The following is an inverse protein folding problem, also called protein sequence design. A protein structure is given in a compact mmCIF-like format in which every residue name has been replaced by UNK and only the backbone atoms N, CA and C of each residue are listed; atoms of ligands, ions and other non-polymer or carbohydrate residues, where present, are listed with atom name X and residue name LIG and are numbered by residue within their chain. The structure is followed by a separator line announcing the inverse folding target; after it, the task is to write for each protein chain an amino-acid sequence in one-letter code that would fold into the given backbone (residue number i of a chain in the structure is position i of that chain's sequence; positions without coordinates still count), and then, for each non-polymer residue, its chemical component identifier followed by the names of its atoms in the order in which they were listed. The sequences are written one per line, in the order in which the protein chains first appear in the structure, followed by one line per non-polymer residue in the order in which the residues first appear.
data_IF_562160159828
#
_entry.id   IF_562160159828
#
_cell.length_a   1.000
_cell.length_b   1.000
_cell.length_c   1.000
_cell.angle_alpha   90.00
_cell.angle_beta   90.00
_cell.angle_gamma   90.00
#
_symmetry.space_group_name_H-M   'P 1'
#
loop_
_entity.id
_entity.type
_entity.pdbx_description
1 polymer ?
#
# COMPACT_ATOMS: atom_id res chain seq x y z
N UNK A 1 15.20 -2.82 -25.65
CA UNK A 1 16.59 -3.46 -25.35
C UNK A 1 17.14 -2.80 -24.31
N UNK A 2 17.58 -4.09 -23.22
CA UNK A 2 17.99 -4.84 -22.13
C UNK A 2 19.00 -4.00 -21.55
N UNK A 3 19.71 -3.01 -22.95
CA UNK A 3 21.13 -2.50 -22.72
C UNK A 3 20.45 -0.67 -22.40
N UNK A 4 19.09 -0.25 -22.77
CA UNK A 4 18.37 0.88 -22.14
C UNK A 4 18.37 0.81 -21.02
N UNK A 5 18.63 -0.52 -19.82
CA UNK A 5 18.21 -0.09 -18.71
C UNK A 5 19.54 0.45 -17.68
N UNK A 6 19.16 1.58 -17.00
CA UNK A 6 20.01 2.25 -16.26
C UNK A 6 20.28 1.53 -14.59
N UNK A 7 18.84 1.79 -14.42
CA UNK A 7 18.86 1.49 -12.95
C UNK A 7 17.05 0.56 -12.46
N UNK A 8 17.34 -0.31 -11.96
CA UNK A 8 16.78 -1.21 -11.42
C UNK A 8 16.21 -1.17 -9.58
N UNK A 9 15.21 -0.70 -9.86
CA UNK A 9 15.01 -0.66 -8.01
C UNK A 9 14.12 -1.54 -7.29
N UNK A 10 13.86 -2.22 -6.53
CA UNK A 10 12.90 -2.44 -5.75
C UNK A 10 12.43 -1.83 -4.20
N UNK A 11 11.03 -1.52 -3.91
CA UNK A 11 10.28 -2.01 -2.92
C UNK A 11 10.52 -2.87 -1.93
N UNK A 12 10.53 -3.05 -0.62
CA UNK A 12 10.97 -3.99 0.07
C UNK A 12 11.02 -3.57 1.26
N UNK A 13 10.39 -5.15 2.21
CA UNK A 13 10.64 -4.77 3.80
C UNK A 13 9.56 -3.47 4.20
N UNK A 14 8.18 -4.03 3.62
CA UNK A 14 6.90 -2.90 3.72
C UNK A 14 6.85 -3.14 5.57
N UNK A 15 6.79 -1.98 6.82
CA UNK A 15 6.23 -2.39 8.34
C UNK A 15 5.02 -1.08 8.41
N UNK A 16 4.21 -1.92 8.34
CA UNK A 16 3.12 -0.66 8.43
C UNK A 16 2.79 -0.97 10.22
N UNK A 17 2.16 0.18 10.57
CA UNK A 17 1.96 0.78 11.93
C UNK A 17 0.82 1.74 11.49
N UNK A 18 -0.04 1.14 12.61
CA UNK A 18 -1.57 1.87 12.43
C UNK A 18 -1.69 2.14 14.24
N UNK A 19 -2.14 3.95 14.34
CA UNK A 19 -2.49 3.75 15.55
C UNK A 19 -3.89 5.17 15.36
N UNK A 20 -4.85 5.07 16.40
CA UNK A 20 -6.00 5.87 16.54
C UNK A 20 -5.60 7.37 16.81
N UNK A 21 -6.09 8.60 16.40
CA UNK A 21 -6.10 9.96 16.63
C UNK A 21 -7.47 10.22 16.58
N UNK A 22 -8.21 10.98 17.74
CA UNK A 22 -9.23 10.99 17.88
C UNK A 22 -10.29 10.34 16.77
N UNK A 23 -10.98 11.21 15.50
CA UNK A 23 -11.84 10.57 15.01
C UNK A 23 -11.03 9.88 13.45
N UNK A 24 -9.30 9.99 13.41
CA UNK A 24 -8.75 9.91 12.50
C UNK A 24 -7.83 8.34 12.70
N UNK A 25 -7.72 7.96 11.68
CA UNK A 25 -6.99 6.50 11.99
C UNK A 25 -5.35 7.06 11.23
N UNK A 26 -4.21 7.01 11.77
CA UNK A 26 -3.15 7.38 11.14
C UNK A 26 -2.41 6.09 10.59
N UNK A 27 -2.13 5.81 9.59
CA UNK A 27 -1.61 4.81 9.09
C UNK A 27 -0.04 5.04 8.82
N UNK A 28 0.94 4.24 9.25
CA UNK A 28 2.04 4.98 8.59
C UNK A 28 2.78 3.26 7.83
N UNK A 29 3.92 3.68 7.17
CA UNK A 29 4.40 2.16 6.65
C UNK A 29 5.90 2.69 6.38
N UNK A 30 6.44 2.91 6.99
CA UNK A 30 8.57 2.51 6.70
C UNK A 30 8.53 1.85 5.67
N UNK A 31 9.53 2.03 4.14
CA UNK A 31 9.93 0.84 3.43
C UNK A 31 11.60 0.89 3.30
N UNK A 32 11.76 -0.60 2.39
CA UNK A 32 13.39 -0.01 2.02
C UNK A 32 13.27 -0.02 0.44
N UNK A 33 13.92 0.63 -0.27
CA UNK A 33 14.29 1.03 -1.41
C UNK A 33 15.68 -0.15 -2.16
N UNK A 34 16.14 -0.68 -2.34
CA UNK A 34 16.94 -1.08 -2.62
C UNK A 34 17.09 -0.95 -4.50
N UNK A 35 18.20 -1.09 -4.86
CA UNK A 35 18.62 -0.31 -6.25
C UNK A 35 19.70 -1.12 -7.15
N UNK A 36 19.98 -0.95 -8.16
CA UNK A 36 21.17 -1.85 -8.69
C UNK A 36 21.40 -0.69 -10.61
N UNK A 37 22.10 -0.12 -10.48
CA UNK A 37 22.93 0.22 -11.70
C UNK A 37 23.92 -0.29 -12.84
N UNK A 38 23.42 -0.28 -13.80
CA UNK A 38 24.53 -1.20 -14.68
C UNK A 38 25.69 -0.15 -15.05
N UNK A 39 25.87 1.08 -15.26
CA UNK A 39 27.31 1.40 -15.09
C UNK A 39 27.73 1.93 -13.61
N UNK A 40 28.80 1.44 -13.40
CA UNK A 40 29.59 1.61 -11.86
C UNK A 40 30.40 2.65 -11.64
N UNK A 41 31.12 3.23 -13.10
CA UNK A 41 32.29 4.45 -12.84
C UNK A 41 31.54 5.41 -12.23
N UNK A 42 31.82 6.08 -11.36
CA UNK A 42 32.08 7.00 -10.79
C UNK A 42 30.69 7.08 -9.50
N UNK A 43 31.24 7.82 -8.54
CA UNK A 43 29.96 8.30 -7.74
C UNK A 43 28.54 8.88 -8.29
N UNK A 44 27.89 8.49 -7.89
CA UNK A 44 26.06 8.85 -8.57
C UNK A 44 25.19 9.05 -7.41
N UNK A 45 24.24 10.27 -7.44
CA UNK A 45 23.14 9.99 -7.09
C UNK A 45 21.82 9.93 -7.72
N UNK A 46 20.80 9.24 -6.93
CA UNK A 46 19.59 8.92 -7.71
C UNK A 46 18.44 9.10 -7.04
N UNK A 47 17.38 9.82 -7.73
CA UNK A 47 16.98 10.50 -6.88
C UNK A 47 15.09 9.25 -7.78
N UNK A 48 14.27 8.65 -6.91
CA UNK A 48 13.27 7.86 -7.43
C UNK A 48 11.65 8.69 -6.44
N UNK A 49 11.06 9.15 -7.80
CA UNK A 49 10.00 9.37 -6.97
C UNK A 49 8.61 8.23 -6.44
N UNK A 50 8.46 8.09 -5.45
CA UNK A 50 7.49 7.15 -5.09
C UNK A 50 5.91 7.74 -5.00
N UNK A 51 4.83 6.96 -5.02
CA UNK A 51 3.16 7.58 -4.48
C UNK A 51 2.77 6.68 -3.65
N UNK A 52 2.11 7.02 -2.13
CA UNK A 52 0.99 6.50 -1.67
C UNK A 52 -0.29 6.44 -2.12
N UNK A 53 -0.92 5.59 -2.15
CA UNK A 53 -2.22 5.95 -3.07
C UNK A 53 -3.12 4.84 -1.82
N UNK A 54 -4.13 5.64 -1.28
CA UNK A 54 -5.03 5.02 0.16
C UNK A 54 -6.37 4.60 -0.84
N UNK A 55 -6.02 3.55 -0.92
CA UNK A 55 -8.01 3.05 -1.55
C UNK A 55 -8.96 2.60 -0.59
N UNK A 56 -10.15 2.61 -0.72
CA UNK A 56 -11.14 2.21 0.03
C UNK A 56 -12.09 1.36 -0.97
N UNK A 57 -12.70 0.37 -0.17
CA UNK A 57 -13.81 -0.43 -1.09
C UNK A 57 -12.93 -1.20 -2.33
N UNK A 58 -11.50 -1.35 -2.35
CA UNK A 58 -10.93 -2.28 -3.59
C UNK A 58 -10.87 -1.48 -4.43
N UNK A 59 -11.25 0.14 -4.71
CA UNK A 59 -11.16 0.80 -6.22
C UNK A 59 -10.79 2.26 -6.32
N UNK A 60 -12.20 2.82 -5.06
CA UNK A 60 -11.69 4.10 -4.80
C UNK A 60 -10.67 4.94 -4.12
N UNK A 61 -10.09 5.79 -4.77
CA UNK A 61 -9.03 6.31 -4.70
C UNK A 61 -9.63 7.84 -3.55
N UNK A 62 -9.18 7.46 -2.23
CA UNK A 62 -9.72 8.61 -1.37
C UNK A 62 -8.53 9.33 -1.11
N UNK A 63 -7.35 8.85 -1.16
CA UNK A 63 -6.00 10.40 -0.87
C UNK A 63 -4.46 9.42 -1.83
N UNK A 64 -4.16 10.50 -2.30
CA UNK A 64 -2.90 10.09 -3.21
C UNK A 64 -1.67 10.99 -2.37
N UNK A 65 -0.42 11.06 -2.47
CA UNK A 65 1.06 11.29 -1.84
C UNK A 65 1.98 11.05 -2.83
N UNK A 66 2.72 12.05 -2.81
CA UNK A 66 4.21 11.83 -3.94
C UNK A 66 5.23 12.38 -3.11
N UNK A 67 6.10 11.07 -2.83
CA UNK A 67 7.36 11.50 -2.00
C UNK A 67 8.45 10.92 -2.93
N UNK A 68 9.68 11.36 -2.29
CA UNK A 68 11.11 11.07 -3.15
C UNK A 68 12.20 9.93 -1.91
N UNK A 69 12.80 9.13 -2.72
CA UNK A 69 14.09 8.85 -2.36
C UNK A 69 15.08 9.03 -2.94
N UNK A 70 16.72 8.75 -2.15
CA UNK A 70 17.77 9.19 -2.41
C UNK A 70 18.48 8.42 -2.42
N UNK A 71 19.13 7.22 -3.42
CA UNK A 71 19.92 6.41 -3.26
C UNK A 71 21.43 6.61 -3.57
N UNK A 72 22.12 6.53 -3.35
CA UNK A 72 23.71 6.97 -3.22
C UNK A 72 24.55 5.60 -3.19
N UNK A 73 25.14 6.17 -4.53
CA UNK A 73 25.98 4.97 -5.16
C UNK A 73 27.71 5.59 -5.24
N UNK A 74 28.22 4.91 -4.65
CA UNK A 74 29.66 4.82 -4.57
C UNK A 74 30.43 4.58 -6.00
N UNK A 75 31.56 5.20 -5.77
CA UNK A 75 32.14 4.82 -7.10
C UNK A 75 32.39 3.14 -7.25
N UNK A 76 32.26 2.52 -8.14
CA UNK A 76 32.19 0.93 -8.37
C UNK A 76 31.45 0.54 -7.55
N UNK A 77 30.38 1.01 -7.07
CA UNK A 77 29.45 0.36 -6.48
C UNK A 77 28.38 0.25 -7.57
N UNK A 78 27.61 -1.54 -7.46
CA UNK A 78 26.55 -1.96 -8.15
C UNK A 78 25.85 -1.44 -7.83
N UNK A 79 24.89 -1.79 -6.17
CA UNK A 79 24.12 -1.39 -5.68
C UNK A 79 23.96 -0.38 -4.50
N UNK A 80 22.76 0.30 -4.07
CA UNK A 80 22.55 0.93 -3.31
C UNK A 80 21.43 0.99 -2.23
N UNK A 81 21.17 1.28 -1.35
CA UNK A 81 19.86 1.12 -0.63
C UNK A 81 19.81 2.09 0.41
N UNK A 82 18.23 2.31 0.45
CA UNK A 82 17.61 3.98 1.35
C UNK A 82 16.40 3.28 2.16
N UNK A 83 15.47 4.09 2.99
CA UNK A 83 14.80 4.01 3.75
C UNK A 83 13.59 4.79 3.47
N UNK A 84 12.47 4.47 3.23
CA UNK A 84 11.26 5.93 2.88
C UNK A 84 10.16 5.81 3.49
N UNK A 85 9.33 6.52 4.54
CA UNK A 85 8.44 6.41 4.85
C UNK A 85 7.10 6.71 3.77
N UNK A 86 5.73 6.38 4.00
CA UNK A 86 4.44 6.70 4.15
C UNK A 86 3.80 6.66 4.81
N UNK A 87 2.74 7.28 4.58
CA UNK A 87 1.62 7.95 5.70
C UNK A 87 0.45 8.56 4.95
N UNK A 88 -0.69 8.18 5.91
CA UNK A 88 -2.02 8.65 5.53
C UNK A 88 -2.81 9.07 7.05
N UNK A 89 -4.13 9.47 6.88
CA UNK A 89 -5.51 9.80 7.83
C UNK A 89 -6.11 8.88 6.98
N UNK A 90 -7.17 8.15 8.00
CA UNK A 90 -8.21 7.03 7.28
C UNK A 90 -9.44 7.67 8.42
N UNK A 91 -10.52 8.10 8.00
CA UNK A 91 -11.51 8.65 9.12
C UNK A 91 -11.68 7.30 9.53
N UNK A 92 -11.95 7.40 10.79
CA UNK A 92 -12.71 6.11 11.55
C UNK A 92 -13.88 5.86 11.16
N UNK A 93 -14.76 6.47 11.20
CA UNK A 93 -16.29 6.77 10.53
C UNK A 93 -16.11 5.77 9.70
N UNK A 94 -15.47 5.98 8.30
CA UNK A 94 -15.63 5.41 7.12
C UNK A 94 -14.64 3.88 7.52
N UNK A 95 -14.07 4.04 7.87
CA UNK A 95 -13.28 2.02 8.53
C UNK A 95 -13.70 1.53 9.23
N UNK A 96 -15.37 2.26 9.89
CA UNK A 96 -16.48 1.47 11.24
C UNK A 96 -17.28 -0.10 10.36
N UNK A 97 -17.29 -0.23 10.62
CA UNK A 97 -18.69 -1.19 10.56
C UNK A 97 -20.12 -0.51 11.28
N UNK A 98 -21.15 -0.35 10.02
CA UNK A 98 -22.37 -0.19 10.62
C UNK A 98 -22.63 -0.83 12.06
N UNK A 99 -23.29 -0.36 13.12
CA UNK A 99 -23.63 -1.36 14.20
C UNK A 99 -24.42 -2.37 13.88
N UNK A 100 -25.52 -2.00 12.69
CA UNK A 100 -26.43 -3.25 12.29
C UNK A 100 -25.46 -4.31 12.05
N UNK A 101 -24.53 -4.14 11.21
CA UNK A 101 -23.81 -5.11 10.46
C UNK A 101 -22.59 -6.13 11.73
N UNK A 102 -22.38 -5.17 12.62
CA UNK A 102 -22.09 -5.52 14.03
C UNK A 102 -22.37 -6.38 14.54
N UNK A 103 -23.66 -6.28 15.07
CA UNK A 103 -25.03 -7.10 15.41
C UNK A 103 -24.87 -8.73 14.79
N UNK A 104 -25.32 -8.52 13.55
CA UNK A 104 -25.05 -9.37 12.55
C UNK A 104 -24.48 -10.73 12.72
N UNK A 105 -22.61 -10.09 12.80
CA UNK A 105 -21.76 -10.73 12.97
C UNK A 105 -21.76 -11.24 14.09
N UNK A 106 -21.92 -10.58 15.27
CA UNK A 106 -21.48 -10.59 16.58
C UNK A 106 -22.48 -11.69 17.36
N UNK A 107 -23.89 -11.89 16.64
CA UNK A 107 -25.19 -12.80 17.50
C UNK A 107 -24.57 -13.83 17.75
N UNK A 108 -24.70 -14.09 18.83
CA UNK A 108 -24.43 -15.75 19.35
C UNK A 108 -25.73 -16.51 18.87
N UNK A 109 -25.44 -17.40 18.60
CA UNK A 109 -26.69 -18.49 18.24
C UNK A 109 -26.08 -19.76 18.69
N UNK A 110 -27.46 -19.87 19.01
CA UNK A 110 -27.47 -21.43 20.28
C UNK A 110 -27.94 -23.11 18.87
N UNK A 111 -27.17 -23.59 19.42
CA UNK A 111 -27.34 -24.70 18.78
C UNK A 111 -29.24 -24.97 18.70
N UNK A 112 -29.86 -25.20 17.12
CA UNK A 112 -30.95 -25.17 17.03
C UNK A 112 -31.56 -23.87 16.42
N UNK A 113 -30.84 -22.72 16.41
CA UNK A 113 -31.51 -21.49 16.05
C UNK A 113 -31.52 -22.14 14.39
N UNK A 114 -32.38 -21.07 13.90
CA UNK A 114 -32.44 -21.28 12.09
C UNK A 114 -31.33 -20.71 11.13
N UNK A 115 -30.66 -19.98 12.02
CA UNK A 115 -29.55 -19.47 11.50
C UNK A 115 -27.84 -19.89 11.82
N UNK A 116 -28.19 -20.93 13.07
CA UNK A 116 -26.76 -20.88 13.75
C UNK A 116 -26.02 -22.11 12.90
N UNK A 117 -26.00 -22.86 11.33
CA UNK A 117 -25.36 -22.78 10.84
C UNK A 117 -24.70 -22.12 10.05
N UNK A 118 -25.33 -21.09 9.62
CA UNK A 118 -24.50 -19.92 8.92
C UNK A 118 -24.04 -19.18 9.27
N UNK A 119 -23.14 -18.51 7.94
CA UNK A 119 -21.94 -17.89 8.40
C UNK A 119 -22.21 -16.53 8.05
N UNK A 120 -22.17 -15.35 9.11
CA UNK A 120 -22.69 -14.06 8.48
C UNK A 120 -21.99 -13.47 7.25
N UNK A 121 -20.71 -13.68 7.13
CA UNK A 121 -20.14 -13.28 6.18
C UNK A 121 -20.62 -13.90 4.67
N UNK A 122 -21.16 -14.60 4.78
CA UNK A 122 -21.88 -15.32 3.60
C UNK A 122 -23.32 -14.28 2.91
N UNK A 123 -23.71 -13.75 4.03
CA UNK A 123 -24.92 -12.60 3.80
C UNK A 123 -24.04 -11.25 2.60
N UNK A 124 -24.41 -11.14 1.60
CA UNK A 124 -24.37 -10.21 0.67
C UNK A 124 -24.04 -8.85 1.16
N UNK A 125 -24.97 -8.49 1.95
CA UNK A 125 -24.97 -6.85 2.83
C UNK A 125 -24.07 -6.80 3.77
N UNK A 126 -23.16 -7.99 4.37
CA UNK A 126 -22.51 -7.68 5.51
C UNK A 126 -21.39 -7.93 4.87
N UNK A 127 -21.20 -8.33 3.80
CA UNK A 127 -19.59 -8.20 2.38
C UNK A 127 -19.78 -7.35 1.90
N UNK A 128 -20.61 -6.61 1.65
CA UNK A 128 -20.81 -5.23 1.37
C UNK A 128 -20.33 -4.36 2.34
N UNK A 129 -20.91 -4.09 3.44
CA UNK A 129 -20.32 -3.31 4.63
C UNK A 129 -18.56 -3.74 4.93
N UNK A 130 -18.35 -4.95 4.96
CA UNK A 130 -17.08 -4.72 5.10
C UNK A 130 -16.23 -4.03 3.77
N UNK A 131 -16.42 -4.51 2.75
CA UNK A 131 -15.55 -3.92 1.68
C UNK A 131 -15.76 -3.15 1.44
N UNK A 132 -16.70 -1.88 2.04
CA UNK A 132 -16.67 -0.45 2.21
C UNK A 132 -16.35 0.56 2.90
N UNK A 133 -15.63 -0.33 4.24
CA UNK A 133 -15.42 -0.19 5.44
C UNK A 133 -13.34 -0.60 5.39
N UNK A 134 -13.23 -1.19 4.56
CA UNK A 134 -12.09 -1.49 4.44
C UNK A 134 -11.30 -0.44 3.62
N UNK A 135 -9.62 -0.29 3.84
CA UNK A 135 -8.90 0.63 3.26
C UNK A 135 -7.47 0.04 2.66
N UNK A 136 -7.04 -0.03 2.07
CA UNK A 136 -5.44 -0.37 1.42
C UNK A 136 -4.50 1.09 1.10
N UNK A 137 -3.38 0.87 1.76
CA UNK A 137 -2.32 1.74 1.44
C UNK A 137 -1.39 0.93 0.16
N UNK A 138 -1.16 1.57 -0.75
CA UNK A 138 -0.61 1.04 -2.27
C UNK A 138 0.75 1.90 -2.05
N UNK A 139 1.94 1.48 -2.07
CA UNK A 139 3.00 2.27 -2.28
C UNK A 139 3.83 1.73 -3.53
N UNK A 140 4.35 2.46 -4.75
CA UNK A 140 4.73 2.57 -5.81
C UNK A 140 5.86 3.30 -6.67
N UNK A 141 6.62 3.09 -7.07
CA UNK A 141 7.32 4.18 -7.83
C UNK A 141 6.59 4.96 -8.75
N UNK A 142 6.51 6.11 -9.01
CA UNK A 142 6.14 7.39 -10.17
C UNK A 142 7.03 6.83 -10.71
N UNK A 143 6.22 6.41 -12.35
CA UNK A 143 7.28 6.10 -13.33
C UNK A 143 7.05 7.79 -14.55
N UNK A 144 7.81 7.71 -15.22
CA UNK A 144 6.96 8.37 -16.88
C UNK A 144 6.49 7.44 -17.54
N UNK A 145 5.92 8.14 -18.42
CA UNK A 145 5.11 7.25 -19.61
C UNK A 145 5.74 6.13 -20.29
N UNK A 146 7.66 6.56 -20.49
CA UNK A 146 8.22 5.81 -21.12
C UNK A 146 8.87 4.59 -20.32
N UNK A 147 8.75 4.75 -19.16
CA UNK A 147 9.34 4.01 -18.14
C UNK A 147 8.34 3.20 -17.92
N UNK A 148 6.98 3.22 -17.60
CA UNK A 148 5.83 2.88 -17.68
C UNK A 148 5.52 1.74 -19.25
N UNK A 149 5.94 2.37 -20.63
CA UNK A 149 5.53 1.12 -21.11
C UNK A 149 6.67 0.19 -21.36
N UNK A 150 7.95 0.46 -20.88
CA UNK A 150 8.91 -0.20 -20.73
C UNK A 150 8.31 -1.56 -20.03
N UNK A 151 7.91 -1.39 -18.79
CA UNK A 151 7.91 -2.43 -17.74
C UNK A 151 6.43 -2.83 -18.42
N UNK A 152 5.77 -2.92 -19.32
CA UNK A 152 4.25 -3.35 -19.40
C UNK A 152 4.68 -4.51 -20.63
N UNK A 153 5.73 -4.35 -21.63
CA UNK A 153 6.11 -5.03 -22.63
C UNK A 153 6.81 -5.85 -22.48
N UNK A 154 7.42 -6.25 -21.21
CA UNK A 154 8.36 -7.58 -20.51
C UNK A 154 7.38 -8.75 -19.98
#
# INVERSE_FOLDING_TARGET
DASAIDVVASITNIRPTCSESGEKIFSQASFDVQARRSDTQGSRTVILPYFTTVVQGGSAVVAKRVGQVTLQFADGQQRASASAQAASYIDKASASLPAEIVQKITKKRKPGDPDAALDPMAAPEVRAAVVRSSFEMLIGFQLTEDQLRYNVTR
#
